data_IF_930490196589
#
_entry.id   IF_930490196589
#
_cell.length_a   1.000
_cell.length_b   1.000
_cell.length_c   1.000
_cell.angle_alpha   90.00
_cell.angle_beta   90.00
_cell.angle_gamma   90.00
#
_symmetry.space_group_name_H-M   'P 1'
#
loop_
_entity.id
_entity.type
_entity.pdbx_description
1 polymer ?
#
# COMPACT_ATOMS: atom_id res chain seq x y z
N UNK A 1 -8.21 -21.00 -17.19
CA UNK A 1 -6.52 -21.04 -16.64
C UNK A 1 -6.23 -20.96 -15.38
N UNK A 2 -5.10 -21.78 -15.33
CA UNK A 2 -4.53 -21.44 -13.74
C UNK A 2 -4.78 -20.25 -13.43
N UNK A 3 -5.60 -19.82 -12.24
CA UNK A 3 -5.64 -18.35 -11.89
C UNK A 3 -5.14 -18.53 -10.23
N UNK A 4 -4.66 -17.64 -9.65
CA UNK A 4 -4.29 -17.76 -8.19
C UNK A 4 -4.84 -16.26 -7.77
N UNK A 5 -6.17 -16.39 -6.43
CA UNK A 5 -6.26 -15.11 -5.95
C UNK A 5 -5.07 -14.75 -4.83
N UNK A 6 -4.85 -13.98 -4.33
CA UNK A 6 -3.63 -13.62 -3.28
C UNK A 6 -4.62 -12.51 -2.50
N UNK A 7 -4.65 -13.00 -1.48
CA UNK A 7 -5.55 -11.77 -0.22
C UNK A 7 -4.07 -11.45 0.43
N UNK A 8 -3.70 -10.27 -0.04
CA UNK A 8 -2.50 -9.55 0.66
C UNK A 8 -3.26 -8.85 1.62
N UNK A 9 -2.58 -8.97 3.29
CA UNK A 9 -3.34 -8.20 4.23
C UNK A 9 -1.64 -7.47 4.99
N UNK A 10 -1.64 -6.41 4.30
CA UNK A 10 -0.34 -5.37 4.75
C UNK A 10 -0.41 -4.68 5.67
N UNK A 11 0.69 -3.87 5.68
CA UNK A 11 1.09 -2.51 5.95
C UNK A 11 0.12 -1.23 5.95
N UNK A 12 -0.87 -1.00 4.78
CA UNK A 12 -1.22 -0.42 3.49
C UNK A 12 -2.65 -1.05 3.33
N UNK A 13 -3.30 -1.67 4.24
CA UNK A 13 -4.77 -2.16 4.02
C UNK A 13 -4.74 -3.82 3.90
N UNK A 14 -5.89 -3.92 2.25
CA UNK A 14 -6.18 -5.28 2.32
C UNK A 14 -6.16 -4.98 0.67
N UNK A 15 -5.10 -5.61 0.01
CA UNK A 15 -5.39 -5.71 -1.06
C UNK A 15 -6.02 -7.22 -2.19
N UNK A 16 -6.64 -7.35 -3.51
CA UNK A 16 -6.72 -8.17 -4.01
C UNK A 16 -5.62 -8.23 -5.03
N UNK A 17 -5.03 -9.19 -4.97
CA UNK A 17 -4.16 -9.66 -6.25
C UNK A 17 -5.04 -10.94 -6.87
N UNK A 18 -5.14 -11.06 -8.42
CA UNK A 18 -5.12 -12.07 -9.54
C UNK A 18 -4.20 -12.22 -10.45
N UNK A 19 -3.76 -13.20 -10.10
CA UNK A 19 -2.57 -13.95 -10.89
C UNK A 19 -3.01 -14.71 -11.93
N UNK A 20 -3.34 -14.74 -13.31
CA UNK A 20 -3.44 -15.28 -14.33
C UNK A 20 -2.06 -16.02 -14.96
N UNK A 21 -2.04 -17.14 -14.69
CA UNK A 21 -1.06 -17.39 -15.42
C UNK A 21 -0.75 -17.87 -16.98
N UNK A 22 -0.44 -17.02 -17.73
CA UNK A 22 -0.45 -16.79 -19.43
C UNK A 22 0.60 -17.03 -19.82
N UNK A 23 0.93 -19.36 -19.73
CA UNK A 23 1.75 -19.60 -20.45
C UNK A 23 1.02 -20.23 -21.65
N UNK A 24 1.19 -18.98 -22.27
CA UNK A 24 0.71 -18.68 -23.68
C UNK A 24 1.78 -18.80 -24.49
N UNK A 25 2.71 -20.06 -25.14
CA UNK A 25 3.64 -19.22 -25.81
C UNK A 25 2.53 -18.79 -27.27
N UNK A 26 3.14 -17.11 -27.44
CA UNK A 26 2.35 -16.41 -28.54
C UNK A 26 3.38 -17.18 -29.65
N UNK A 27 2.38 -18.48 -30.13
CA UNK A 27 2.41 -19.42 -31.43
C UNK A 27 2.28 -18.17 -32.18
N UNK A 28 3.14 -16.93 -32.46
CA UNK A 28 2.86 -15.96 -33.46
C UNK A 28 2.26 -15.12 -33.06
N UNK A 29 2.69 -13.90 -32.58
CA UNK A 29 2.62 -12.76 -33.11
C UNK A 29 2.10 -12.24 -34.44
N UNK A 30 0.55 -11.67 -34.13
CA UNK A 30 -0.10 -11.03 -35.63
C UNK A 30 1.09 -10.03 -35.54
N UNK A 31 1.56 -9.93 -37.19
CA UNK A 31 2.68 -8.71 -37.27
C UNK A 31 1.71 -7.73 -37.64
N UNK A 32 1.14 -6.74 -36.64
CA UNK A 32 0.69 -5.15 -36.56
C UNK A 32 1.89 -4.95 -36.45
N UNK A 33 2.21 -4.18 -37.29
CA UNK A 33 3.81 -3.06 -36.93
C UNK A 33 2.69 -1.51 -36.62
N UNK A 34 3.19 -2.05 -35.20
CA UNK A 34 3.44 0.17 -34.99
C UNK A 34 4.93 -0.03 -34.55
N UNK A 35 4.97 0.98 -35.70
CA UNK A 35 6.00 2.02 -35.85
C UNK A 35 7.04 2.44 -34.90
N UNK A 36 7.99 1.76 -34.59
CA UNK A 36 9.15 2.56 -34.36
C UNK A 36 10.35 1.93 -34.53
N UNK A 37 10.67 2.77 -35.31
CA UNK A 37 12.31 2.14 -35.84
C UNK A 37 12.64 1.64 -36.99
N UNK A 38 12.58 2.03 -38.25
CA UNK A 38 12.50 1.63 -39.59
C UNK A 38 14.50 1.04 -38.78
N UNK A 39 14.30 -0.10 -39.61
CA UNK A 39 15.72 -0.90 -39.38
C UNK A 39 16.17 -1.15 -41.06
N UNK A 40 16.35 -0.22 -42.09
CA UNK A 40 16.20 -0.74 -43.40
C UNK A 40 17.63 -2.06 -43.44
N UNK A 41 16.64 -2.62 -44.30
CA UNK A 41 17.22 -4.13 -45.13
C UNK A 41 17.70 -3.48 -46.08
N UNK A 42 18.98 -4.21 -46.68
CA UNK A 42 19.43 -4.55 -48.44
C UNK A 42 18.78 -5.68 -48.68
N UNK A 43 18.36 -6.17 -49.97
CA UNK A 43 17.74 -7.33 -50.33
C UNK A 43 18.32 -8.78 -50.10
N UNK A 44 19.40 -9.21 -49.46
CA UNK A 44 20.43 -9.82 -49.22
C UNK A 44 20.59 -10.99 -48.48
N UNK A 45 19.16 -10.92 -47.85
CA UNK A 45 19.32 -12.27 -46.70
C UNK A 45 20.28 -12.99 -46.00
N UNK A 46 21.29 -12.29 -45.74
CA UNK A 46 22.31 -13.07 -44.45
C UNK A 46 22.09 -12.17 -42.87
N UNK A 47 21.97 -13.13 -42.15
CA UNK A 47 22.06 -13.04 -40.50
C UNK A 47 23.37 -13.07 -40.53
N UNK A 48 24.31 -11.69 -40.25
CA UNK A 48 25.92 -12.04 -39.60
C UNK A 48 25.63 -11.61 -38.08
N UNK A 49 26.00 -13.16 -37.56
CA UNK A 49 26.51 -13.12 -36.01
C UNK A 49 27.71 -12.10 -35.74
N UNK A 50 27.58 -11.17 -34.98
CA UNK A 50 28.96 -10.29 -34.72
C UNK A 50 29.90 -11.39 -33.98
N UNK A 51 30.84 -11.30 -35.26
CA UNK A 51 32.29 -11.90 -35.39
C UNK A 51 33.18 -10.85 -34.96
N UNK A 52 33.72 -10.99 -33.64
CA UNK A 52 34.21 -9.65 -33.03
C UNK A 52 35.67 -10.23 -33.98
N UNK A 53 35.74 -9.34 -35.27
CA UNK A 53 37.04 -9.05 -35.93
C UNK A 53 37.73 -8.43 -35.21
N UNK A 54 39.16 -9.19 -34.52
CA UNK A 54 40.22 -8.10 -34.74
C UNK A 54 40.55 -7.35 -35.28
N UNK A 55 39.93 -6.17 -35.59
CA UNK A 55 40.84 -4.96 -36.38
C UNK A 55 41.91 -4.67 -35.73
N UNK A 56 43.59 -5.44 -36.77
CA UNK A 56 44.61 -4.35 -36.12
C UNK A 56 44.77 -3.42 -36.98
N UNK A 57 44.33 -2.17 -36.42
CA UNK A 57 44.86 -0.83 -36.29
C UNK A 57 46.45 -0.94 -36.30
N UNK A 58 47.30 -1.08 -37.17
CA UNK A 58 48.15 -0.66 -37.62
C UNK A 58 47.71 1.16 -38.67
N UNK A 59 47.56 1.84 -37.62
CA UNK A 59 47.40 3.09 -37.68
C UNK A 59 48.65 4.17 -37.19
N UNK A 60 50.09 4.28 -37.63
CA UNK A 60 50.93 4.76 -37.08
C UNK A 60 50.56 6.48 -37.22
N UNK A 61 50.20 6.94 -36.29
CA UNK A 61 49.93 8.21 -35.67
C UNK A 61 51.47 8.65 -35.03
N UNK A 62 52.20 9.12 -36.81
CA UNK A 62 53.62 10.21 -36.28
C UNK A 62 52.87 11.39 -36.07
N UNK A 63 52.81 12.17 -35.27
CA UNK A 63 53.69 13.37 -34.54
C UNK A 63 52.72 14.09 -33.64
N UNK A 64 53.40 14.40 -32.39
CA UNK A 64 53.70 14.73 -31.49
C UNK A 64 55.19 14.21 -31.10
N UNK A 65 56.04 15.09 -30.64
CA UNK A 65 57.58 15.10 -30.36
C UNK A 65 57.60 14.39 -29.05
N UNK A 66 58.37 13.56 -29.34
CA UNK A 66 59.07 12.87 -27.69
C UNK A 66 59.92 14.27 -28.07
N UNK A 67 59.67 15.16 -26.31
CA UNK A 67 60.36 15.28 -25.32
C UNK A 67 59.20 15.44 -23.80
N UNK A 68 59.17 14.87 -22.86
CA UNK A 68 58.87 14.68 -22.03
C UNK A 68 58.00 15.87 -21.23
N UNK A 69 56.42 15.51 -21.28
CA UNK A 69 55.55 17.00 -19.92
C UNK A 69 54.96 15.65 -19.89
N UNK A 70 55.46 14.93 -18.64
CA UNK A 70 54.61 14.37 -17.51
C UNK A 70 52.60 15.00 -17.39
N UNK A 71 52.27 14.90 -17.66
CA UNK A 71 50.74 15.67 -17.44
C UNK A 71 50.47 15.08 -16.51
N UNK A 72 50.33 16.20 -15.44
CA UNK A 72 49.83 16.08 -14.34
C UNK A 72 48.79 16.13 -14.00
N UNK A 73 47.95 14.68 -13.89
CA UNK A 73 46.66 14.59 -13.51
C UNK A 73 45.88 15.42 -12.34
N UNK A 74 44.84 15.61 -13.05
CA UNK A 74 43.78 16.41 -12.26
C UNK A 74 43.31 15.99 -11.15
N UNK A 75 43.05 16.57 -9.95
CA UNK A 75 42.86 15.60 -8.69
C UNK A 75 41.08 14.91 -9.29
N UNK A 76 40.61 15.38 -10.11
CA UNK A 76 39.45 14.91 -10.66
C UNK A 76 39.79 13.26 -10.86
N UNK A 77 41.15 13.17 -12.07
CA UNK A 77 41.30 11.81 -12.53
C UNK A 77 41.88 11.31 -11.60
N UNK A 78 42.20 11.41 -10.23
CA UNK A 78 42.88 10.67 -9.40
C UNK A 78 41.22 10.73 -8.13
N UNK A 79 40.07 10.73 -8.73
CA UNK A 79 39.17 10.52 -8.34
C UNK A 79 38.15 8.95 -7.93
N UNK A 80 38.63 8.33 -9.19
CA UNK A 80 38.54 6.75 -9.41
C UNK A 80 39.92 6.36 -8.79
N UNK A 81 39.52 5.38 -8.24
CA UNK A 81 40.68 4.79 -7.24
C UNK A 81 41.41 3.53 -8.53
N UNK A 82 42.50 3.27 -8.16
CA UNK A 82 42.96 2.39 -9.14
C UNK A 82 42.96 1.11 -9.10
N UNK A 83 42.73 0.48 -9.94
CA UNK A 83 42.90 -1.39 -9.47
C UNK A 83 43.25 -1.96 -8.20
N UNK A 84 44.82 -1.43 -8.11
CA UNK A 84 45.73 -1.11 -6.64
C UNK A 84 44.81 -0.92 -5.33
N UNK A 85 44.94 0.30 -5.48
CA UNK A 85 43.69 0.99 -4.37
C UNK A 85 42.62 0.19 -4.00
N UNK A 86 41.62 -0.19 -4.72
CA UNK A 86 40.42 -1.02 -4.68
C UNK A 86 40.70 -2.66 -3.69
N UNK A 87 41.90 -3.21 -4.51
CA UNK A 87 42.65 -4.58 -4.08
C UNK A 87 42.97 -4.53 -2.61
N UNK A 88 43.73 -3.32 -2.19
CA UNK A 88 43.91 -3.17 -0.45
C UNK A 88 42.80 -2.61 0.13
N UNK A 89 42.01 -2.33 -0.23
CA UNK A 89 41.06 -1.58 0.61
C UNK A 89 39.88 -2.45 1.51
N UNK A 90 39.55 -3.66 -0.25
CA UNK A 90 38.27 -4.41 0.18
C UNK A 90 39.38 -5.90 -0.33
N UNK A 91 40.46 -5.91 0.54
CA UNK A 91 41.05 -7.21 0.30
C UNK A 91 39.97 -8.30 1.08
N UNK A 92 39.68 -8.43 1.79
CA UNK A 92 39.16 -9.17 2.79
C UNK A 92 37.75 -9.89 1.55
N UNK A 93 37.01 -9.10 1.24
CA UNK A 93 36.12 -9.56 0.08
C UNK A 93 36.34 -9.81 -1.07
N UNK A 94 37.65 -9.39 -0.92
CA UNK A 94 38.53 -10.15 -2.62
C UNK A 94 38.98 -11.56 -1.81
N UNK A 95 39.17 -12.00 -0.86
CA UNK A 95 39.60 -13.44 -0.47
C UNK A 95 38.45 -13.94 -0.36
N UNK A 96 37.03 -13.22 0.08
CA UNK A 96 36.18 -14.22 -0.29
C UNK A 96 35.71 -14.35 -1.59
N UNK A 97 35.82 -13.50 -2.44
CA UNK A 97 35.61 -13.96 -3.59
C UNK A 97 36.47 -15.11 -4.19
N UNK A 98 37.42 -14.92 -3.98
CA UNK A 98 38.75 -16.35 -4.47
C UNK A 98 38.22 -17.53 -3.60
N UNK A 99 37.61 -17.13 -2.51
CA UNK A 99 37.87 -18.80 -1.96
C UNK A 99 36.25 -19.08 -2.39
N UNK A 100 35.12 -18.46 -2.94
CA UNK A 100 34.05 -18.86 -3.72
C UNK A 100 34.31 -19.32 -4.95
N UNK A 101 34.91 -19.13 -5.56
CA UNK A 101 35.62 -19.04 -6.88
C UNK A 101 36.05 -20.01 -7.24
N UNK A 102 36.96 -20.81 -6.09
CA UNK A 102 37.44 -21.71 -5.74
C UNK A 102 36.94 -23.08 -5.81
N UNK A 103 35.41 -22.74 -4.74
CA UNK A 103 34.12 -23.63 -4.52
C UNK A 103 33.47 -24.17 -5.53
N UNK A 104 33.09 -22.42 -6.83
CA UNK A 104 32.85 -23.07 -7.88
C UNK A 104 33.39 -23.78 -8.68
N UNK A 105 34.55 -23.59 -9.02
CA UNK A 105 35.41 -24.32 -10.26
C UNK A 105 34.60 -25.70 -9.98
N UNK A 106 35.26 -26.47 -8.59
CA UNK A 106 34.78 -28.19 -9.01
C UNK A 106 33.14 -28.11 -9.49
N UNK A 107 32.13 -27.07 -9.03
CA UNK A 107 31.06 -27.38 -9.55
C UNK A 107 30.74 -27.41 -10.77
N UNK A 108 30.67 -26.08 -11.97
CA UNK A 108 31.09 -25.98 -13.31
C UNK A 108 31.84 -26.88 -13.82
N UNK A 109 32.84 -27.77 -13.17
CA UNK A 109 33.49 -28.92 -13.86
C UNK A 109 32.77 -30.39 -13.57
N UNK A 110 32.02 -30.38 -12.74
CA UNK A 110 31.00 -31.44 -12.32
C UNK A 110 29.68 -30.86 -13.40
N UNK A 111 29.51 -29.96 -13.46
CA UNK A 111 28.16 -30.05 -14.59
C UNK A 111 28.87 -29.97 -16.12
N UNK A 112 29.54 -29.07 -16.19
CA UNK A 112 30.62 -30.25 -17.56
C UNK A 112 30.78 -31.16 -17.40
N UNK A 113 31.05 -32.17 -16.51
CA UNK A 113 31.42 -33.36 -16.97
C UNK A 113 29.93 -34.48 -17.29
N UNK A 114 28.81 -34.05 -16.17
CA UNK A 114 27.87 -34.20 -16.20
C UNK A 114 26.76 -34.12 -17.76
N UNK A 115 27.35 -32.76 -18.26
CA UNK A 115 27.11 -32.14 -19.54
C UNK A 115 27.58 -33.24 -20.90
N UNK A 116 28.99 -33.66 -20.79
CA UNK A 116 29.63 -34.32 -21.28
C UNK A 116 29.14 -35.97 -21.07
N UNK A 117 29.05 -36.19 -20.11
CA UNK A 117 28.42 -37.46 -19.92
C UNK A 117 27.36 -38.02 -20.17
N UNK A 118 26.13 -36.91 -20.30
CA UNK A 118 24.98 -36.54 -20.98
C UNK A 118 25.10 -36.56 -22.94
N UNK A 119 26.11 -36.20 -23.48
CA UNK A 119 26.19 -35.61 -24.36
C UNK A 119 26.86 -37.17 -25.31
N UNK A 120 27.38 -38.36 -24.65
CA UNK A 120 27.38 -39.73 -25.07
C UNK A 120 25.91 -40.26 -25.12
N UNK A 121 25.34 -40.21 -23.97
CA UNK A 121 24.00 -41.19 -23.74
C UNK A 121 22.98 -39.95 -24.10
N UNK A 122 22.41 -39.95 -24.85
CA UNK A 122 20.84 -38.92 -25.18
C UNK A 122 20.89 -37.70 -25.17
N UNK A 123 21.53 -37.31 -26.48
CA UNK A 123 19.86 -36.37 -27.21
C UNK A 123 19.18 -37.16 -27.45
N UNK A 124 18.10 -37.14 -26.02
CA UNK A 124 16.82 -37.82 -26.51
C UNK A 124 16.68 -35.63 -26.78
N UNK A 125 15.78 -34.99 -28.11
CA UNK A 125 15.22 -34.43 -28.04
C UNK A 125 14.42 -33.62 -26.95
N UNK A 126 14.84 -32.47 -26.57
CA UNK A 126 13.86 -32.03 -25.08
C UNK A 126 12.38 -32.44 -25.33
N UNK A 127 11.88 -33.50 -25.45
CA UNK A 127 10.35 -33.76 -25.03
C UNK A 127 9.71 -32.92 -24.68
N UNK A 128 8.76 -31.51 -25.29
CA UNK A 128 8.10 -31.06 -24.65
C UNK A 128 7.41 -31.79 -23.36
N UNK A 129 7.25 -31.41 -21.95
CA UNK A 129 7.04 -32.03 -20.57
C UNK A 129 5.49 -32.00 -21.05
N UNK A 130 4.80 -33.37 -20.73
CA UNK A 130 3.39 -33.72 -20.89
C UNK A 130 2.84 -32.76 -20.54
N UNK A 131 1.35 -32.48 -21.28
CA UNK A 131 1.00 -30.96 -20.78
C UNK A 131 -0.05 -31.48 -19.57
N UNK A 132 0.58 -31.04 -18.19
CA UNK A 132 0.17 -31.00 -17.42
C UNK A 132 -1.64 -30.44 -16.84
N UNK A 133 -2.35 -31.44 -17.16
CA UNK A 133 -3.24 -31.19 -16.30
C UNK A 133 -3.93 -30.45 -14.90
N UNK A 134 -2.95 -30.98 -14.43
CA UNK A 134 -3.35 -30.52 -12.65
C UNK A 134 -1.85 -29.33 -12.76
N UNK A 135 -2.43 -27.75 -12.64
CA UNK A 135 -1.28 -27.11 -12.16
C UNK A 135 -1.64 -26.56 -10.75
N UNK A 136 -0.72 -27.00 -9.92
CA UNK A 136 -0.64 -26.24 -8.76
C UNK A 136 0.06 -24.67 -8.32
N UNK A 137 -1.10 -24.20 -8.94
CA UNK A 137 -0.95 -22.59 -9.35
C UNK A 137 -0.15 -21.90 -7.83
N UNK A 138 -0.31 -22.47 -6.42
CA UNK A 138 0.98 -22.13 -5.42
C UNK A 138 1.96 -22.25 -5.52
N UNK A 139 2.50 -23.42 -6.04
CA UNK A 139 3.52 -23.76 -6.32
C UNK A 139 5.04 -23.08 -6.98
N UNK A 140 3.95 -22.85 -8.63
CA UNK A 140 4.30 -21.37 -9.31
C UNK A 140 4.91 -20.43 -9.05
N UNK A 141 3.81 -19.81 -8.18
CA UNK A 141 4.26 -18.52 -6.97
C UNK A 141 4.89 -18.44 -6.17
N UNK A 142 5.40 -19.79 -5.37
CA UNK A 142 6.17 -20.13 -4.00
C UNK A 142 7.65 -19.87 -5.01
N UNK A 143 7.23 -20.69 -5.95
CA UNK A 143 9.06 -20.39 -7.15
C UNK A 143 9.18 -19.22 -7.64
N UNK A 144 8.21 -18.81 -7.95
CA UNK A 144 8.89 -17.37 -8.81
C UNK A 144 9.05 -16.14 -7.63
N UNK A 145 8.36 -16.13 -6.49
CA UNK A 145 8.63 -15.18 -5.35
C UNK A 145 10.50 -15.78 -4.46
N UNK A 146 10.50 -16.62 -4.73
CA UNK A 146 11.98 -16.72 -4.22
C UNK A 146 11.87 -17.98 -2.92
N UNK A 147 10.42 -18.48 -2.98
CA UNK A 147 9.94 -19.21 -1.61
C UNK A 147 10.68 -20.82 -2.11
N UNK A 148 11.05 -21.07 -3.05
CA UNK A 148 10.98 -22.90 -3.68
C UNK A 148 12.42 -22.46 -4.21
N UNK A 149 14.16 -22.14 -3.55
CA UNK A 149 15.21 -22.03 -3.83
C UNK A 149 15.32 -23.76 -4.43
N UNK A 150 16.23 -23.72 -5.38
CA UNK A 150 16.76 -25.22 -5.47
C UNK A 150 17.26 -26.14 -4.19
N UNK A 151 18.52 -24.82 -3.55
CA UNK A 151 18.76 -25.57 -2.26
C UNK A 151 17.44 -25.69 -1.23
N UNK A 152 16.44 -25.48 -1.03
CA UNK A 152 15.00 -25.74 -0.51
C UNK A 152 14.44 -26.87 -1.12
N UNK A 153 14.67 -27.23 -2.18
CA UNK A 153 14.07 -28.57 -2.83
C UNK A 153 15.15 -29.52 -2.45
N UNK A 154 16.65 -29.64 -2.78
CA UNK A 154 17.29 -30.24 -2.32
C UNK A 154 17.07 -30.97 -0.63
N UNK A 155 16.69 -30.24 -0.01
CA UNK A 155 16.62 -30.91 1.14
C UNK A 155 14.90 -31.68 1.42
N UNK A 156 14.27 -30.77 1.11
CA UNK A 156 12.65 -31.70 1.05
C UNK A 156 12.86 -32.90 -0.28
N UNK A 157 14.14 -33.39 -0.98
CA UNK A 157 14.14 -34.05 -1.85
C UNK A 157 14.72 -35.31 -0.86
N UNK A 158 15.95 -34.92 -0.67
CA UNK A 158 17.10 -36.38 -0.05
C UNK A 158 17.03 -35.75 1.35
N UNK A 159 16.33 -35.54 2.13
CA UNK A 159 16.12 -35.46 3.90
C UNK A 159 17.66 -35.63 4.39
N UNK A 160 18.90 -34.57 3.39
CA UNK A 160 19.98 -35.08 4.53
C UNK A 160 20.39 -33.59 5.05
N UNK A 161 20.95 -33.55 6.32
CA UNK A 161 21.44 -32.98 7.31
C UNK A 161 22.33 -31.53 6.59
N UNK A 162 21.17 -30.21 6.33
CA UNK A 162 22.13 -29.05 5.94
C UNK A 162 22.41 -28.89 7.75
N UNK A 163 23.58 -29.16 8.22
CA UNK A 163 23.58 -28.68 9.71
C UNK A 163 23.92 -26.93 9.69
N UNK A 164 24.08 -26.33 8.32
CA UNK A 164 24.00 -24.58 8.44
C UNK A 164 22.74 -24.09 8.34
N UNK A 165 22.17 -23.70 9.73
CA UNK A 165 20.62 -23.53 10.40
C UNK A 165 20.73 -22.35 9.55
N UNK A 166 21.56 -21.74 9.34
CA UNK A 166 20.98 -20.41 9.48
C UNK A 166 20.34 -20.20 7.36
N UNK A 167 20.42 -20.80 6.57
CA UNK A 167 19.90 -21.01 5.59
C UNK A 167 17.94 -21.61 6.04
N UNK A 168 18.03 -22.45 6.43
CA UNK A 168 17.06 -23.23 6.73
C UNK A 168 15.95 -21.89 7.69
N UNK A 169 16.87 -21.71 9.13
CA UNK A 169 16.05 -20.68 9.48
C UNK A 169 15.71 -19.55 8.76
N UNK A 170 16.50 -18.71 7.73
CA UNK A 170 16.45 -17.43 6.87
C UNK A 170 15.09 -17.99 6.27
N UNK A 171 14.72 -19.16 5.50
CA UNK A 171 13.48 -19.49 5.38
C UNK A 171 12.17 -19.67 5.98
N UNK A 172 12.67 -20.17 7.05
CA UNK A 172 11.57 -20.86 7.96
C UNK A 172 10.86 -19.55 8.44
N UNK A 173 11.92 -18.44 8.92
CA UNK A 173 11.51 -17.01 9.10
C UNK A 173 10.42 -16.54 8.49
N UNK A 174 9.97 -17.01 7.35
CA UNK A 174 9.90 -15.69 5.97
C UNK A 174 8.46 -16.39 5.98
N UNK A 175 8.25 -17.42 6.09
CA UNK A 175 6.89 -18.60 5.89
C UNK A 175 6.52 -19.00 7.16
N UNK A 176 5.41 -18.64 7.50
CA UNK A 176 4.77 -19.61 9.18
C UNK A 176 3.32 -19.92 8.91
N UNK A 177 3.10 -20.85 8.77
CA UNK A 177 1.74 -21.53 8.83
C UNK A 177 0.74 -20.94 10.11
N UNK A 178 -0.18 -20.35 9.71
CA UNK A 178 -1.82 -19.56 10.75
C UNK A 178 -2.92 -21.10 10.97
N UNK A 179 -3.18 -21.30 11.68
CA UNK A 179 -4.54 -22.11 12.15
C UNK A 179 -5.83 -21.62 11.90
N UNK A 180 -6.51 -21.49 10.81
CA UNK A 180 -7.42 -20.97 9.92
C UNK A 180 -8.65 -21.25 10.77
N UNK A 181 -8.73 -22.37 11.54
CA UNK A 181 -9.59 -23.38 11.82
C UNK A 181 -9.77 -22.21 13.53
N UNK A 182 -8.94 -22.06 13.92
CA UNK A 182 -9.02 -21.44 15.21
C UNK A 182 -10.15 -20.51 15.68
N UNK A 183 -10.79 -20.75 17.02
CA UNK A 183 -11.99 -20.25 17.08
C UNK A 183 -11.44 -19.21 17.59
N UNK A 184 -12.04 -17.89 16.65
CA UNK A 184 -11.93 -16.51 16.72
C UNK A 184 -10.56 -15.50 15.69
N UNK A 185 -10.34 -16.64 14.78
CA UNK A 185 -9.56 -16.44 14.13
C UNK A 185 -9.68 -15.31 13.12
N UNK A 186 -11.17 -15.76 12.21
CA UNK A 186 -12.15 -15.10 11.07
C UNK A 186 -12.00 -13.71 11.76
N UNK A 187 -12.88 -13.12 13.07
CA UNK A 187 -13.07 -11.94 13.90
C UNK A 187 -11.71 -11.61 13.94
N UNK A 188 -11.26 -12.31 14.30
CA UNK A 188 -9.52 -10.98 14.72
C UNK A 188 -9.17 -10.35 13.00
N UNK A 189 -9.28 -11.53 12.18
CA UNK A 189 -9.15 -10.70 10.58
C UNK A 189 -10.10 -9.81 10.59
N UNK A 190 -11.23 -10.06 10.47
CA UNK A 190 -12.29 -9.12 10.53
C UNK A 190 -11.52 -7.57 11.68
N UNK A 191 -11.33 -7.88 12.94
CA UNK A 191 -11.08 -6.83 13.60
C UNK A 191 -9.51 -5.81 12.61
N UNK A 192 -8.66 -6.47 12.40
CA UNK A 192 -7.46 -6.16 11.39
C UNK A 192 -8.38 -5.42 10.25
N UNK A 193 -9.01 -6.08 9.38
CA UNK A 193 -9.34 -5.34 8.45
C UNK A 193 -10.38 -4.09 8.43
N UNK A 194 -10.89 -3.66 9.75
CA UNK A 194 -11.33 -2.65 10.29
C UNK A 194 -10.28 -1.53 10.75
N UNK A 195 -9.18 -1.57 10.91
CA UNK A 195 -8.31 -0.57 11.22
C UNK A 195 -7.94 -0.28 9.97
N UNK A 196 -8.00 1.25 9.96
CA UNK A 196 -7.66 2.35 9.35
C UNK A 196 -6.23 2.21 8.49
N UNK A 197 -6.36 1.99 7.44
CA UNK A 197 -4.65 1.93 6.36
C UNK A 197 -4.76 3.24 6.10
N UNK A 198 -5.01 4.63 6.44
CA UNK A 198 -4.40 6.19 6.25
C UNK A 198 -4.69 6.24 7.83
N UNK A 199 -4.57 8.01 7.91
CA UNK A 199 -4.89 9.00 8.79
C UNK A 199 -6.52 9.23 8.22
N UNK A 200 -7.64 9.78 9.62
CA UNK A 200 -8.62 9.83 9.17
C UNK A 200 -8.66 11.41 10.11
N UNK A 201 -10.05 11.29 9.63
CA UNK A 201 -10.48 13.06 10.70
C UNK A 201 -12.01 13.50 10.17
N UNK A 202 -12.18 14.25 10.91
CA UNK A 202 -13.77 14.83 11.30
C UNK A 202 -14.23 16.27 11.04
N UNK A 203 -14.44 16.66 10.21
CA UNK A 203 -15.13 18.22 10.31
C UNK A 203 -16.32 18.35 10.74
N UNK A 204 -17.41 18.81 11.54
CA UNK A 204 -18.64 19.54 11.83
C UNK A 204 -18.76 20.58 11.21
N UNK A 205 -19.54 20.85 10.23
CA UNK A 205 -19.87 22.41 9.60
C UNK A 205 -21.23 22.78 10.41
N UNK A 206 -21.37 24.18 10.95
CA UNK A 206 -22.63 24.76 11.52
C UNK A 206 -22.52 26.11 10.37
N UNK A 207 -23.87 26.51 10.34
CA UNK A 207 -23.76 27.91 9.99
C UNK A 207 -25.12 28.75 11.11
N UNK A 208 -24.26 29.81 11.57
CA UNK A 208 -24.82 30.64 12.73
C UNK A 208 -25.55 32.01 11.73
N UNK A 209 -26.87 32.21 11.41
CA UNK A 209 -27.02 33.62 11.35
C UNK A 209 -27.09 34.17 12.15
N UNK A 210 -27.43 36.03 11.55
CA UNK A 210 -26.88 36.83 12.21
C UNK A 210 -27.79 36.73 13.60
N UNK A 211 -27.35 37.56 14.69
CA UNK A 211 -28.21 37.28 15.66
C UNK A 211 -28.69 36.51 16.84
N UNK A 212 -27.53 35.19 16.08
CA UNK A 212 -27.86 33.80 16.60
C UNK A 212 -26.50 33.13 17.81
N UNK A 213 -26.31 32.94 18.98
CA UNK A 213 -25.76 33.30 19.94
C UNK A 213 -25.09 31.66 20.46
N UNK A 214 -25.49 30.56 19.97
CA UNK A 214 -25.60 29.38 20.26
C UNK A 214 -25.27 28.20 19.18
N UNK A 215 -24.58 27.19 18.82
CA UNK A 215 -24.46 26.33 18.25
C UNK A 215 -25.79 25.60 18.19
N UNK A 216 -26.70 25.17 19.04
CA UNK A 216 -28.07 24.67 19.08
C UNK A 216 -29.28 25.57 18.43
N UNK A 217 -29.38 26.78 17.42
CA UNK A 217 -29.57 27.45 16.99
C UNK A 217 -29.82 27.01 15.02
N UNK A 218 -28.43 26.99 15.23
CA UNK A 218 -27.68 26.62 13.28
C UNK A 218 -28.32 25.47 13.12
N UNK A 219 -28.95 24.58 13.85
CA UNK A 219 -29.82 23.27 13.25
C UNK A 219 -30.64 23.31 12.39
N UNK A 220 -31.48 24.10 12.84
CA UNK A 220 -32.71 25.02 11.72
C UNK A 220 -32.54 25.91 10.47
N UNK A 221 -31.37 26.27 10.41
CA UNK A 221 -31.12 27.33 9.64
C UNK A 221 -30.99 26.78 8.12
N UNK A 222 -30.00 24.81 8.33
CA UNK A 222 -30.17 24.78 6.89
C UNK A 222 -31.28 24.13 6.19
N UNK A 223 -32.29 23.93 7.11
CA UNK A 223 -33.91 24.22 5.97
C UNK A 223 -34.39 24.88 5.48
N UNK A 224 -33.54 26.29 5.45
CA UNK A 224 -34.04 27.01 4.90
C UNK A 224 -33.35 27.92 3.99
N UNK A 225 -32.96 26.77 2.93
CA UNK A 225 -31.62 27.31 1.95
C UNK A 225 -31.17 28.36 0.84
N UNK A 226 -33.11 29.46 0.80
CA UNK A 226 -33.26 30.70 0.05
C UNK A 226 -32.19 31.71 0.78
N UNK A 227 -32.13 31.55 2.21
CA UNK A 227 -31.67 32.83 3.37
C UNK A 227 -29.99 32.54 3.41
N UNK A 228 -29.81 31.41 3.14
CA UNK A 228 -28.10 31.06 3.20
C UNK A 228 -27.11 31.72 2.28
N UNK A 229 -26.22 32.53 2.90
CA UNK A 229 -24.99 33.20 1.83
C UNK A 229 -24.58 32.74 1.31
N UNK A 230 -24.71 32.65 -0.86
CA UNK A 230 -24.06 31.85 -1.89
C UNK A 230 -22.93 31.21 -1.70
N UNK A 231 -21.88 32.18 -0.90
CA UNK A 231 -20.57 32.32 -0.42
C UNK A 231 -20.25 30.35 0.26
N UNK A 232 -21.19 30.57 1.07
CA UNK A 232 -21.01 28.90 2.09
C UNK A 232 -21.59 27.85 1.16
N UNK A 233 -22.37 27.87 0.47
CA UNK A 233 -22.52 26.74 -0.35
C UNK A 233 -21.03 26.60 -0.96
N UNK A 234 -21.18 27.53 -1.77
CA UNK A 234 -19.86 27.18 -2.34
C UNK A 234 -18.37 26.63 -1.61
N UNK A 235 -18.71 27.31 -0.53
CA UNK A 235 -17.06 26.75 0.22
C UNK A 235 -17.50 25.31 0.56
N UNK A 236 -18.79 24.72 0.92
CA UNK A 236 -19.33 23.50 1.51
C UNK A 236 -18.88 22.50 0.17
N UNK A 237 -19.15 23.03 -0.88
CA UNK A 237 -19.01 21.93 -2.34
C UNK A 237 -17.65 21.88 -2.76
N UNK A 238 -16.71 22.54 -2.05
CA UNK A 238 -15.20 22.61 -2.47
C UNK A 238 -14.62 21.66 -1.20
N UNK A 239 -15.17 21.44 -0.31
CA UNK A 239 -14.93 20.62 0.99
C UNK A 239 -14.42 19.07 0.39
N UNK A 240 -15.29 18.37 -0.48
CA UNK A 240 -15.19 17.01 -0.76
C UNK A 240 -16.25 16.45 -1.64
N UNK A 241 -16.63 15.21 -1.69
CA UNK A 241 -17.22 14.62 -2.87
C UNK A 241 -18.68 14.47 -2.01
N UNK A 242 -19.83 14.06 -2.31
CA UNK A 242 -21.06 13.97 -1.64
C UNK A 242 -20.76 12.46 -1.70
N UNK A 243 -20.89 11.36 -1.04
CA UNK A 243 -20.95 9.92 -0.69
C UNK A 243 -21.74 9.34 0.40
N UNK A 244 -22.43 8.54 -0.13
CA UNK A 244 -23.31 7.66 0.84
C UNK A 244 -22.77 6.79 2.05
N UNK A 245 -23.11 6.84 3.39
CA UNK A 245 -22.32 6.24 4.30
C UNK A 245 -22.22 4.78 4.21
N UNK A 246 -23.43 4.52 3.66
CA UNK A 246 -23.83 2.74 3.72
C UNK A 246 -23.17 2.59 2.29
N UNK A 247 -22.66 3.12 1.31
CA UNK A 247 -21.98 2.81 -0.10
C UNK A 247 -20.19 2.90 0.07
N UNK A 248 -19.89 3.73 1.23
CA UNK A 248 -18.89 4.06 1.37
C UNK A 248 -17.77 3.46 2.03
N UNK A 249 -16.68 2.95 0.86
CA UNK A 249 -15.60 1.99 1.78
C UNK A 249 -14.59 2.68 2.70
N UNK A 250 -14.73 4.20 2.57
CA UNK A 250 -13.38 4.93 3.45
C UNK A 250 -14.14 5.32 4.97
N UNK A 251 -13.65 6.77 5.45
CA UNK A 251 -13.50 7.09 6.53
C UNK A 251 -15.29 7.62 6.52
N UNK A 252 -15.99 7.60 7.01
CA UNK A 252 -17.79 8.25 7.23
C UNK A 252 -17.60 9.23 8.55
N UNK A 253 -17.06 9.38 9.30
CA UNK A 253 -17.03 10.30 10.21
C UNK A 253 -16.91 9.46 11.91
N UNK A 254 -17.33 8.05 11.25
CA UNK A 254 -17.55 7.29 12.49
C UNK A 254 -16.75 5.92 12.27
N UNK A 255 -15.95 5.04 13.06
CA UNK A 255 -15.26 3.97 12.97
C UNK A 255 -16.24 2.64 12.60
N UNK A 256 -17.64 2.67 13.71
CA UNK A 256 -18.36 1.70 13.41
C UNK A 256 -18.98 1.31 11.73
N UNK A 257 -19.49 2.51 10.83
CA UNK A 257 -19.91 2.99 9.83
C UNK A 257 -19.04 3.00 8.60
N UNK A 258 -17.33 2.88 8.92
CA UNK A 258 -16.13 3.08 8.11
C UNK A 258 -15.44 1.95 7.30
N UNK A 259 -14.52 1.88 7.04
CA UNK A 259 -13.67 0.79 6.06
C UNK A 259 -14.48 -0.84 5.86
N UNK A 260 -15.86 -0.55 5.49
CA UNK A 260 -17.06 -1.97 4.94
C UNK A 260 -16.70 -2.01 3.55
N UNK A 261 -16.72 -3.53 3.72
CA UNK A 261 -16.59 -4.12 2.21
C UNK A 261 -17.76 -3.57 1.53
N UNK A 262 -18.07 -3.06 0.67
CA UNK A 262 -19.45 -2.81 -0.38
C UNK A 262 -19.40 -3.29 -1.38
N UNK A 263 -20.72 -4.58 -1.58
CA UNK A 263 -20.86 -5.47 -3.03
C UNK A 263 -21.04 -4.25 -3.87
N UNK A 264 -20.31 -5.05 -5.18
CA UNK A 264 -20.34 -3.83 -6.44
C UNK A 264 -21.48 -4.04 -7.51
N UNK A 265 -22.76 -4.86 -6.56
CA UNK A 265 -24.16 -4.63 -7.10
C UNK A 265 -24.84 -2.99 -6.56
N UNK A 266 -24.31 -2.98 -5.54
CA UNK A 266 -24.47 -1.55 -4.57
C UNK A 266 -23.73 -0.07 -5.57
N UNK A 267 -22.64 -0.67 -6.24
CA UNK A 267 -22.06 0.32 -6.39
C UNK A 267 -22.68 1.70 -8.27
N UNK A 268 -23.94 1.03 -8.49
CA UNK A 268 -23.73 1.70 -9.91
C UNK A 268 -25.09 2.48 -9.73
N UNK A 269 -25.91 2.77 -7.91
CA UNK A 269 -27.36 3.00 -8.55
C UNK A 269 -26.78 4.55 -8.55
N UNK A 270 -26.69 5.41 -9.09
CA UNK A 270 -26.77 6.61 -9.41
C UNK A 270 -27.46 7.50 -8.51
N UNK A 271 -26.12 8.41 -7.47
CA UNK A 271 -26.54 9.01 -6.46
C UNK A 271 -27.70 10.41 -7.12
N UNK A 272 -28.40 10.36 -6.23
CA UNK A 272 -29.44 11.54 -6.09
C UNK A 272 -29.00 12.78 -5.81
N UNK A 273 -29.54 13.84 -6.21
CA UNK A 273 -28.80 15.15 -5.90
C UNK A 273 -29.64 15.28 -4.30
N UNK A 274 -28.22 15.10 -3.62
CA UNK A 274 -29.09 16.26 -2.18
C UNK A 274 -28.56 17.05 -1.94
N UNK A 275 -29.39 17.73 -0.26
CA UNK A 275 -29.45 18.92 -0.35
C UNK A 275 -28.54 19.48 1.09
N UNK A 276 -28.07 20.22 1.68
CA UNK A 276 -26.86 20.39 2.69
C UNK A 276 -27.75 19.98 3.70
N UNK A 277 -28.96 19.47 3.96
CA UNK A 277 -29.43 19.61 5.39
C UNK A 277 -29.77 17.88 5.00
N UNK A 278 -28.91 17.16 4.28
CA UNK A 278 -29.45 15.36 4.45
C UNK A 278 -28.20 14.82 4.28
N UNK A 279 -26.75 16.16 4.24
CA UNK A 279 -25.40 15.42 4.44
C UNK A 279 -25.14 16.33 6.08
N UNK A 280 -25.90 14.91 7.13
CA UNK A 280 -26.16 14.75 8.30
C UNK A 280 -24.77 14.08 9.11
N UNK A 281 -24.26 13.61 8.60
CA UNK A 281 -23.18 12.13 9.07
C UNK A 281 -23.46 10.99 9.20
N UNK A 282 -24.83 10.77 9.00
CA UNK A 282 -25.82 9.38 9.00
C UNK A 282 -25.73 8.64 7.66
N UNK A 283 -26.72 9.22 6.89
CA UNK A 283 -26.86 8.97 5.33
C UNK A 283 -25.73 9.38 4.62
N UNK A 284 -25.37 10.55 4.43
CA UNK A 284 -24.25 10.96 3.51
C UNK A 284 -23.17 11.80 4.59
N UNK A 285 -21.99 12.20 3.42
CA UNK A 285 -21.08 13.24 4.10
C UNK A 285 -20.45 13.58 3.17
N UNK A 286 -19.63 14.88 2.87
CA UNK A 286 -18.41 14.82 2.01
C UNK A 286 -17.41 14.53 2.15
N UNK A 287 -16.77 13.93 1.57
CA UNK A 287 -15.86 12.82 1.65
C UNK A 287 -14.42 13.57 0.78
N UNK A 288 -13.79 13.72 1.32
CA UNK A 288 -11.89 14.10 0.59
C UNK A 288 -10.76 12.94 1.30
N UNK A 289 -9.93 12.70 0.14
CA UNK A 289 -8.80 12.08 0.88
C UNK A 289 -7.82 12.58 -0.06
N UNK A 290 -6.46 12.38 0.41
CA UNK A 290 -5.33 12.10 -0.51
C UNK A 290 -4.72 11.05 -0.18
N UNK A 291 -2.90 10.73 -0.50
CA UNK A 291 -2.34 9.74 -0.11
C UNK A 291 -1.90 9.32 1.11
N UNK A 292 -2.66 10.02 2.24
CA UNK A 292 -2.23 9.95 3.40
C UNK A 292 -3.33 9.87 4.51
N UNK A 293 -4.62 10.67 3.99
CA UNK A 293 -5.32 11.15 5.13
C UNK A 293 -6.83 10.89 3.91
N UNK A 294 -7.75 10.41 5.17
CA UNK A 294 -9.32 10.90 4.70
C UNK A 294 -9.66 11.99 6.02
N UNK A 295 -10.49 12.74 5.16
CA UNK A 295 -11.60 13.28 5.41
C UNK A 295 -12.77 13.32 5.28
N UNK A 296 -13.58 13.35 6.51
CA UNK A 296 -15.21 13.58 6.19
C UNK A 296 -15.67 14.88 7.30
N UNK A 297 -16.61 15.44 6.30
CA UNK A 297 -17.25 16.83 6.66
C UNK A 297 -18.76 16.37 6.65
N UNK A 298 -19.79 16.67 7.58
CA UNK A 298 -21.24 16.74 7.60
C UNK A 298 -21.28 18.25 8.22
N UNK A 299 -22.79 18.51 8.29
CA UNK A 299 -23.57 19.41 8.89
C UNK A 299 -24.48 18.76 9.49
N UNK A 300 -23.99 18.78 11.09
CA UNK A 300 -24.93 17.89 12.16
C UNK A 300 -26.37 19.09 12.40
N UNK A 301 -27.30 17.78 13.08
CA UNK A 301 -28.47 17.94 13.31
C UNK A 301 -28.56 18.48 14.72
N UNK A 302 -28.13 17.92 15.53
CA UNK A 302 -27.80 17.98 16.91
C UNK A 302 -26.30 18.06 17.78
N UNK A 303 -26.10 18.69 18.56
CA UNK A 303 -24.63 18.37 19.22
C UNK A 303 -24.87 17.53 20.57
N UNK A 304 -24.34 16.20 20.24
CA UNK A 304 -23.74 15.13 21.63
C UNK A 304 -22.67 15.50 21.93
N UNK A 305 -22.47 15.93 23.33
CA UNK A 305 -21.28 15.60 24.36
C UNK A 305 -21.01 14.34 24.68
N UNK A 306 -21.56 13.27 23.96
CA UNK A 306 -20.78 11.92 24.65
C UNK A 306 -20.34 11.58 24.62
N UNK A 307 -18.61 11.21 25.14
CA UNK A 307 -17.49 10.91 25.63
C UNK A 307 -17.83 9.34 25.04
N UNK A 308 -17.97 9.30 23.76
CA UNK A 308 -17.10 7.98 23.05
C UNK A 308 -15.78 7.83 22.95
N UNK A 309 -15.82 9.23 22.02
CA UNK A 309 -14.62 8.62 20.96
C UNK A 309 -13.04 9.59 22.31
N UNK A 310 -12.09 9.54 21.77
CA UNK A 310 -11.24 9.69 22.34
C UNK A 310 -10.19 10.89 21.40
N UNK A 311 -11.43 11.40 20.35
CA UNK A 311 -10.71 12.27 19.16
C UNK A 311 -10.93 13.56 19.13
N UNK A 312 -10.28 14.40 18.78
CA UNK A 312 -10.34 15.64 18.62
C UNK A 312 -11.82 16.11 17.79
N UNK A 313 -12.73 16.70 18.98
CA UNK A 313 -13.93 17.34 17.71
C UNK A 313 -13.51 18.59 16.96
N UNK A 314 -13.65 19.29 15.78
CA UNK A 314 -13.52 20.16 15.13
C UNK A 314 -14.78 20.46 14.31
N UNK A 315 -15.20 21.64 14.48
CA UNK A 315 -16.57 22.27 14.44
C UNK A 315 -15.78 23.86 13.75
N UNK A 316 -16.76 23.48 12.62
CA UNK A 316 -16.15 24.72 11.19
C UNK A 316 -17.67 25.15 10.93
N UNK A 317 -17.49 27.14 11.49
CA UNK A 317 -18.57 28.01 11.79
C UNK A 317 -18.62 28.38 11.07
N UNK A 318 -20.07 28.84 10.17
CA UNK A 318 -20.17 30.06 9.47
C UNK A 318 -20.68 31.02 10.68
N UNK A 319 -20.26 32.65 10.53
CA UNK A 319 -20.63 33.28 11.16
C UNK A 319 -21.04 34.72 10.10
N UNK A 320 -22.72 34.87 10.21
CA UNK A 320 -22.68 36.17 9.47
C UNK A 320 -22.14 37.32 10.63
N UNK A 321 -22.30 37.03 11.73
CA UNK A 321 -21.83 38.23 12.22
C UNK A 321 -20.71 37.99 13.08
N UNK A 322 -19.89 39.06 12.95
CA UNK A 322 -18.15 38.43 13.04
C UNK A 322 -18.32 38.15 14.81
N UNK A 323 -17.82 37.57 15.48
CA UNK A 323 -17.47 37.29 17.03
C UNK A 323 -15.67 37.17 17.11
N UNK A 324 -15.48 37.87 18.84
CA UNK A 324 -14.25 37.62 19.11
C UNK A 324 -14.03 36.13 20.01
N UNK A 325 -14.78 35.75 20.63
CA UNK A 325 -15.41 35.04 21.74
C UNK A 325 -16.12 33.80 21.11
N UNK A 326 -15.47 32.96 20.30
CA UNK A 326 -15.54 31.99 19.95
C UNK A 326 -15.95 30.47 20.54
N UNK A 327 -15.71 30.73 21.98
CA UNK A 327 -15.83 29.64 23.11
C UNK A 327 -17.20 29.74 23.47
N UNK A 328 -18.11 31.33 23.53
CA UNK A 328 -19.30 31.70 23.91
C UNK A 328 -20.43 30.55 22.88
N UNK A 329 -19.74 30.35 21.78
CA UNK A 329 -20.93 29.84 20.81
C UNK A 329 -21.35 28.55 21.27
N UNK A 330 -20.72 27.72 22.07
CA UNK A 330 -20.58 26.44 22.37
C UNK A 330 -21.52 25.79 23.78
N UNK A 331 -23.13 25.55 24.10
CA UNK A 331 -23.49 25.13 25.16
C UNK A 331 -22.83 25.32 26.51
N UNK A 332 -23.87 25.84 27.31
CA UNK A 332 -22.92 26.13 29.07
C UNK A 332 -22.49 24.62 29.79
N UNK A 333 -23.26 23.67 29.43
CA UNK A 333 -22.98 22.35 29.80
C UNK A 333 -21.59 21.58 29.06
N UNK A 334 -20.87 22.38 28.59
CA UNK A 334 -19.86 21.76 27.68
C UNK A 334 -18.76 21.88 28.12
N UNK A 335 -18.75 22.08 29.67
CA UNK A 335 -17.22 22.31 30.54
C UNK A 335 -16.30 21.69 30.89
N UNK A 336 -16.39 20.89 29.76
CA UNK A 336 -14.60 19.64 29.95
C UNK A 336 -14.34 20.00 28.36
N UNK A 337 -14.19 20.98 27.25
CA UNK A 337 -13.58 21.51 26.09
C UNK A 337 -12.55 21.37 25.77
N UNK A 338 -11.46 20.41 26.31
CA UNK A 338 -10.02 20.25 26.08
C UNK A 338 -10.37 19.89 24.60
N UNK A 339 -10.66 19.12 24.23
CA UNK A 339 -10.93 18.56 23.01
C UNK A 339 -11.57 19.19 22.10
N UNK A 340 -12.26 20.21 22.21
CA UNK A 340 -12.70 20.51 20.98
C UNK A 340 -12.32 22.07 20.38
N UNK A 341 -12.01 21.90 19.35
CA UNK A 341 -11.42 23.34 18.44
C UNK A 341 -12.82 23.83 17.53
N UNK A 342 -12.60 25.06 17.59
CA UNK A 342 -13.69 25.87 16.64
C UNK A 342 -12.84 26.89 15.71
N UNK A 343 -13.39 27.20 14.73
CA UNK A 343 -12.56 27.63 13.38
C UNK A 343 -14.04 28.36 12.61
N UNK A 344 -13.60 29.70 13.05
CA UNK A 344 -15.08 30.71 12.55
C UNK A 344 -14.52 31.45 11.46
N UNK A 345 -15.63 31.06 10.08
CA UNK A 345 -15.07 31.78 9.47
C UNK A 345 -16.65 33.05 8.85
N UNK A 346 -15.99 34.10 8.76
CA UNK A 346 -16.38 35.54 8.86
C UNK A 346 -16.53 36.05 7.18
N UNK A 347 -17.93 36.05 6.23
CA UNK A 347 -17.96 36.68 4.89
C UNK A 347 -17.49 38.38 5.43
N UNK A 348 -16.75 39.11 4.53
CA UNK A 348 -16.33 40.43 4.66
C UNK A 348 -16.48 40.94 3.65
N UNK A 349 -16.95 42.33 3.23
CA UNK A 349 -17.53 42.99 2.29
C UNK A 349 -16.55 43.09 1.05
N UNK A 350 -15.79 42.66 1.13
CA UNK A 350 -15.01 42.58 -0.16
C UNK A 350 -14.56 41.20 -0.64
N UNK A 351 -15.58 40.20 -0.25
CA UNK A 351 -15.81 39.02 -0.59
C UNK A 351 -14.66 37.88 -0.08
N UNK A 352 -13.74 39.08 0.77
CA UNK A 352 -12.86 37.75 1.72
C UNK A 352 -13.57 37.59 3.17
N UNK A 353 -12.48 35.97 3.71
CA UNK A 353 -13.03 35.46 4.28
C UNK A 353 -12.18 35.96 5.81
N UNK A 354 -12.75 36.18 6.97
CA UNK A 354 -11.51 36.37 8.05
C UNK A 354 -12.20 35.30 8.84
N UNK A 355 -10.80 34.64 9.02
CA UNK A 355 -10.72 33.46 10.15
C UNK A 355 -11.00 33.81 11.94
N UNK A 356 -11.08 33.20 12.22
CA UNK A 356 -11.45 33.18 13.79
C UNK A 356 -11.20 31.77 14.07
N UNK A 357 -10.46 31.52 15.63
CA UNK A 357 -10.08 30.21 16.03
C UNK A 357 -10.07 30.49 17.72
N UNK A 358 -11.31 29.80 17.97
CA UNK A 358 -11.22 29.41 19.61
C UNK A 358 -9.70 29.45 20.62
N UNK A 359 -9.84 29.34 21.67
CA UNK A 359 -9.02 29.14 22.64
C UNK A 359 -8.20 27.66 22.73
N UNK A 360 -8.41 26.95 22.60
CA UNK A 360 -8.43 25.66 22.10
C UNK A 360 -7.40 25.45 21.37
N UNK A 361 -7.79 26.00 19.71
CA UNK A 361 -7.41 25.66 18.82
C UNK A 361 -6.06 26.74 18.21
N UNK A 362 -6.02 28.09 18.82
CA UNK A 362 -5.00 29.23 19.06
C UNK A 362 -4.30 28.09 19.86
N UNK A 363 -4.44 27.60 21.23
CA UNK A 363 -3.47 27.18 22.09
C UNK A 363 -2.43 26.10 21.04
N UNK A 364 -3.06 25.05 20.19
CA UNK A 364 -2.21 24.24 19.30
C UNK A 364 -2.23 24.83 18.83
N UNK A 365 -2.11 25.36 18.04
CA UNK A 365 -1.58 26.31 16.83
C UNK A 365 -0.06 27.13 17.44
N UNK A 366 -0.02 27.83 18.62
CA UNK A 366 0.63 27.83 19.29
C UNK A 366 2.08 27.11 19.79
N UNK A 367 1.50 26.16 20.15
CA UNK A 367 2.11 24.78 20.26
C UNK A 367 3.09 24.25 18.50
N UNK A 368 2.53 24.50 18.33
CA UNK A 368 2.63 23.70 16.48
C UNK A 368 2.56 24.51 15.37
N UNK A 369 3.83 24.70 14.68
CA UNK A 369 4.12 25.72 13.68
C UNK A 369 3.52 25.26 12.45
N UNK A 370 2.47 24.01 12.08
CA UNK A 370 2.44 23.39 10.79
C UNK A 370 1.01 23.34 11.26
N UNK A 371 0.01 24.52 11.49
CA UNK A 371 -1.23 25.00 11.32
C UNK A 371 -1.77 25.75 10.40
N UNK A 372 -1.59 25.72 8.68
CA UNK A 372 -1.56 26.74 7.90
C UNK A 372 -2.56 27.76 8.25
N UNK A 373 -3.63 27.74 9.11
CA UNK A 373 -4.77 28.98 9.84
C UNK A 373 -3.95 28.87 10.67
N UNK A 374 -3.84 30.84 10.79
CA UNK A 374 -3.93 31.51 12.19
C UNK A 374 -5.03 32.45 12.30
N UNK A 375 -4.99 32.93 13.73
CA UNK A 375 -6.55 33.61 14.18
C UNK A 375 -6.51 35.17 13.56
N UNK A 376 -7.54 35.78 13.22
CA UNK A 376 -7.83 36.79 12.06
C UNK A 376 -7.27 36.72 10.88
N UNK A 377 -6.55 35.73 10.31
CA UNK A 377 -5.96 35.76 9.07
C UNK A 377 -7.40 35.69 7.70
N UNK A 378 -7.21 36.24 6.53
CA UNK A 378 -7.97 36.84 5.90
C UNK A 378 -7.51 35.75 4.48
N UNK A 379 -8.64 34.83 3.71
CA UNK A 379 -8.31 34.17 2.73
C UNK A 379 -9.66 34.36 1.65
N UNK A 380 -9.70 34.32 0.27
CA UNK A 380 -10.61 34.19 -0.45
C UNK A 380 -11.36 33.17 -0.48
N UNK A 381 -12.14 32.60 -0.66
CA UNK A 381 -12.84 31.96 -1.13
C UNK A 381 -12.17 30.48 -1.81
N UNK A 382 -11.69 30.77 -3.00
CA UNK A 382 -11.41 29.74 -3.71
C UNK A 382 -9.47 28.93 -3.13
N UNK A 383 -9.47 29.23 -1.95
CA UNK A 383 -8.39 28.48 -1.00
C UNK A 383 -9.05 28.17 0.09
N UNK A 384 -9.81 28.59 0.86
CA UNK A 384 -10.55 28.89 2.14
C UNK A 384 -10.87 27.06 2.20
N UNK A 385 -11.32 26.44 1.59
CA UNK A 385 -11.23 25.08 1.90
C UNK A 385 -10.12 24.38 2.04
N UNK A 386 -8.91 24.78 1.02
CA UNK A 386 -7.72 24.26 0.88
C UNK A 386 -7.13 24.31 2.37
N UNK A 387 -7.34 25.45 2.82
CA UNK A 387 -6.70 25.77 3.92
C UNK A 387 -7.24 25.33 5.39
N UNK A 388 -8.58 25.19 5.40
CA UNK A 388 -9.65 24.28 6.35
C UNK A 388 -9.20 23.01 6.53
N UNK A 389 -9.42 22.18 5.72
CA UNK A 389 -8.82 20.65 5.47
C UNK A 389 -7.08 20.86 6.38
N UNK A 390 -6.39 21.34 5.73
CA UNK A 390 -5.24 21.22 6.23
C UNK A 390 -4.98 21.56 8.11
N UNK A 391 -5.74 22.20 8.57
CA UNK A 391 -6.14 22.87 9.84
C UNK A 391 -6.93 21.97 10.79
N UNK A 392 -8.17 21.19 9.92
CA UNK A 392 -8.44 20.12 10.69
C UNK A 392 -7.94 18.48 10.96
N UNK A 393 -6.69 18.91 9.99
CA UNK A 393 -6.22 17.75 9.99
C UNK A 393 -4.76 17.72 10.96
N UNK A 394 -4.29 19.01 10.61
CA UNK A 394 -3.23 19.62 11.97
C UNK A 394 -3.89 19.40 13.51
N UNK A 395 -5.00 19.49 13.39
CA UNK A 395 -5.62 19.80 14.75
C UNK A 395 -5.57 18.49 14.84
N UNK A 396 -6.38 17.75 14.42
CA UNK A 396 -6.44 16.35 14.80
C UNK A 396 -5.79 15.15 14.92
N UNK A 397 -4.33 16.01 14.05
CA UNK A 397 -3.07 15.22 14.15
C UNK A 397 -2.28 15.04 15.63
N UNK A 398 -2.74 16.98 15.92
CA UNK A 398 -1.79 17.17 17.44
C UNK A 398 -2.19 16.56 18.72
N UNK A 399 -3.69 16.02 18.79
CA UNK A 399 -4.42 15.30 19.99
C UNK A 399 -4.45 13.97 19.95
N UNK A 400 -3.99 13.18 18.83
CA UNK A 400 -3.45 11.55 18.81
C UNK A 400 -2.13 11.81 19.01
N UNK A 401 -1.16 12.97 19.27
CA UNK A 401 0.02 12.81 19.35
C UNK A 401 0.27 13.13 21.00
N UNK A 402 -0.81 13.61 21.55
CA UNK A 402 -0.62 13.75 23.27
C UNK A 402 -1.30 12.66 23.56
N UNK A 403 -2.20 11.59 23.52
CA UNK A 403 -2.87 10.49 24.14
C UNK A 403 -2.12 9.54 23.66
N UNK A 404 -0.82 8.87 24.30
CA UNK A 404 -0.07 7.89 24.57
C UNK A 404 -0.02 6.97 24.23
N UNK A 405 -1.75 6.11 23.63
CA UNK A 405 -1.83 5.42 22.79
C UNK A 405 -2.54 5.37 22.04
N UNK A 406 -2.89 6.91 21.54
CA UNK A 406 -3.42 6.83 20.31
C UNK A 406 -2.23 7.17 19.04
N UNK A 407 -0.66 7.77 19.94
CA UNK A 407 0.43 8.48 18.60
C UNK A 407 1.13 7.50 18.13
N UNK A 408 0.41 6.17 17.75
CA UNK A 408 0.67 5.09 17.16
C UNK A 408 -0.12 5.32 15.90
N UNK A 409 0.89 5.54 14.94
CA UNK A 409 0.26 5.49 13.79
C UNK A 409 -0.56 4.05 12.84
N UNK A 410 -1.22 4.59 12.34
CA UNK A 410 -2.22 3.38 11.35
C UNK A 410 -1.56 2.24 10.93
N UNK A 411 -0.54 2.43 10.32
CA UNK A 411 0.70 1.65 10.28
C UNK A 411 0.97 0.79 11.35
N UNK A 412 1.40 1.54 12.11
CA UNK A 412 2.14 0.86 13.92
C UNK A 412 1.02 0.06 14.40
N UNK A 413 -0.05 0.21 14.16
CA UNK A 413 -1.63 -0.45 14.84
C UNK A 413 -1.22 -1.64 13.96
N UNK A 414 -1.83 -1.66 12.81
CA UNK A 414 -1.86 -2.55 11.87
C UNK A 414 -0.45 -3.76 11.86
N UNK A 415 0.97 -3.07 11.77
CA UNK A 415 1.84 -3.72 12.35
C UNK A 415 1.36 -5.10 13.52
N UNK A 416 1.43 -3.85 14.44
CA UNK A 416 1.39 -4.64 15.81
C UNK A 416 0.18 -5.69 15.44
N UNK A 417 -1.00 -5.38 15.08
CA UNK A 417 -1.98 -6.34 15.25
C UNK A 417 -1.63 -7.43 14.42
N UNK A 418 -1.27 -7.53 13.18
CA UNK A 418 -0.82 -8.72 12.26
C UNK A 418 0.09 -9.54 13.75
N UNK A 419 1.33 -8.93 13.72
CA UNK A 419 2.25 -9.44 14.52
C UNK A 419 1.62 -10.44 15.59
N UNK A 420 0.57 -9.75 16.50
CA UNK A 420 0.09 -10.64 17.09
C UNK A 420 -1.23 -11.47 16.95
N UNK A 421 -1.27 -11.71 15.37
CA UNK A 421 -2.54 -11.99 14.52
C UNK A 421 -1.58 -13.57 14.70
N UNK A 422 -0.34 -13.23 13.97
CA UNK A 422 0.59 -14.57 13.72
C UNK A 422 0.80 -15.05 15.26
N UNK A 423 1.53 -14.25 16.18
CA UNK A 423 1.95 -15.01 17.97
C UNK A 423 0.87 -15.96 18.00
N UNK A 424 -0.65 -15.49 17.96
CA UNK A 424 -1.23 -16.16 18.61
C UNK A 424 -1.76 -17.63 17.80
N UNK A 425 -2.18 -17.25 16.45
CA UNK A 425 -2.41 -18.30 15.48
C UNK A 425 -1.03 -19.52 14.67
N UNK A 426 0.14 -18.98 15.24
CA UNK A 426 1.05 -19.75 14.39
C UNK A 426 0.91 -21.25 15.13
N UNK A 427 0.50 -21.96 14.18
CA UNK A 427 0.97 -23.29 14.37
C UNK A 427 2.01 -24.14 14.39
N UNK A 428 2.59 -23.98 15.99
CA UNK A 428 4.16 -24.62 16.09
C UNK A 428 4.11 -26.56 16.47
N UNK A 429 2.58 -26.76 15.81
CA UNK A 429 2.84 -27.93 15.53
C UNK A 429 2.51 -28.86 14.29
N UNK A 430 2.59 -28.05 13.52
CA UNK A 430 2.78 -28.34 11.92
C UNK A 430 4.00 -28.34 11.41
N UNK A 431 4.53 -29.28 11.08
CA UNK A 431 5.72 -29.62 10.51
C UNK A 431 5.68 -28.75 9.43
N UNK A 432 6.09 -27.63 8.70
CA UNK A 432 6.72 -26.97 7.14
C UNK A 432 7.00 -27.53 6.64
N UNK A 433 7.55 -28.98 6.58
CA UNK A 433 7.72 -30.19 5.91
C UNK A 433 6.91 -30.87 5.49
N UNK A 434 5.80 -31.08 6.00
CA UNK A 434 4.29 -31.61 5.69
C UNK A 434 3.63 -30.79 5.23
N UNK A 435 3.44 -29.42 5.06
CA UNK A 435 3.25 -28.53 4.10
C UNK A 435 3.80 -28.60 2.66
N UNK A 436 4.67 -28.57 2.72
CA UNK A 436 5.46 -28.73 1.64
C UNK A 436 5.53 -29.82 0.87
N UNK A 437 5.86 -31.39 1.44
CA UNK A 437 5.82 -32.50 1.24
C UNK A 437 4.16 -32.46 0.30
N UNK A 438 2.90 -32.01 1.08
CA UNK A 438 1.65 -31.93 0.40
C UNK A 438 1.52 -30.90 -0.95
N UNK A 439 2.20 -29.52 -0.82
CA UNK A 439 2.11 -29.11 -2.08
C UNK A 439 3.55 -29.60 -3.36
N UNK A 440 4.65 -30.36 -2.95
CA UNK A 440 5.61 -30.69 -4.09
C UNK A 440 5.64 -32.26 -4.24
N UNK A 441 4.90 -32.47 -3.53
CA UNK A 441 5.25 -34.43 -3.62
C UNK A 441 3.70 -35.25 -3.79
N UNK A 442 2.10 -34.80 -2.88
CA UNK A 442 1.27 -35.58 -3.00
C UNK A 442 0.46 -35.12 -4.09
N UNK A 443 1.15 -34.38 -5.15
CA UNK A 443 0.66 -34.71 -6.95
C UNK A 443 0.91 -35.75 -7.31
N UNK A 444 2.13 -36.58 -7.17
CA UNK A 444 2.87 -37.68 -7.24
C UNK A 444 2.07 -39.16 -7.07
N UNK A 445 1.10 -38.90 -6.23
CA UNK A 445 0.85 -40.26 -5.40
C UNK A 445 -0.57 -40.87 -6.09
N UNK A 446 -1.27 -39.44 -6.07
CA UNK A 446 -2.17 -39.71 -6.96
C UNK A 446 -2.62 -40.50 -8.19
N UNK A 447 -1.43 -39.97 -8.93
CA UNK A 447 -0.94 -40.68 -10.51
C UNK A 447 -0.28 -41.91 -10.31
N UNK A 448 0.10 -42.68 -9.45
CA UNK A 448 0.23 -43.99 -8.54
C UNK A 448 -0.76 -44.95 -8.67
N UNK A 449 -1.97 -44.42 -7.74
CA UNK A 449 -2.99 -45.31 -7.53
C UNK A 449 -4.10 -45.32 -8.05
N UNK A 450 -4.38 -44.43 -9.40
CA UNK A 450 -5.44 -44.98 -10.31
C UNK A 450 -4.92 -45.74 -11.71
N UNK A 451 -3.97 -46.35 -11.71
CA UNK A 451 -4.17 -47.88 -12.20
C UNK A 451 -4.80 -49.18 -12.10
N UNK A 452 -4.73 -49.01 -11.14
CA UNK A 452 -5.82 -50.03 -10.40
C UNK A 452 -6.56 -50.24 -9.03
N UNK A 453 -7.79 -49.44 -9.45
CA UNK A 453 -9.07 -49.90 -8.51
C UNK A 453 -10.20 -48.62 -9.14
N UNK A 454 -10.90 -48.62 -10.71
CA UNK A 454 -12.05 -48.24 -11.04
C UNK A 454 -13.20 -49.37 -9.69
N UNK A 455 -13.53 -48.86 -8.81
CA UNK A 455 -14.63 -48.80 -8.25
C UNK A 455 -14.40 -48.16 -6.48
N UNK A 456 -15.47 -47.73 -6.05
CA UNK A 456 -15.74 -47.42 -4.39
C UNK A 456 -15.15 -46.11 -4.27
N UNK A 457 -16.36 -45.30 -3.60
CA UNK A 457 -16.59 -43.99 -2.93
C UNK A 457 -16.12 -42.92 -3.03
N UNK A 458 -16.75 -41.40 -3.82
CA UNK A 458 -17.45 -40.81 -3.22
C UNK A 458 -17.35 -40.44 -2.08
N UNK A 459 -16.40 -39.15 -1.82
CA UNK A 459 -16.40 -38.24 -0.84
C UNK A 459 -14.90 -37.97 -0.10
N UNK A 460 -15.00 -36.50 -0.29
CA UNK A 460 -13.90 -35.45 0.18
C UNK A 460 -13.74 -33.97 -0.92
N UNK A 461 -14.44 -33.74 -1.32
CA UNK A 461 -14.85 -32.74 -1.54
C UNK A 461 -13.92 -31.45 -0.39
N UNK A 462 -12.06 -31.58 -0.30
CA UNK A 462 -11.99 -30.06 0.22
C UNK A 462 -12.93 -28.69 -0.88
N UNK A 463 -13.48 -28.25 0.46
CA UNK A 463 -14.60 -27.27 0.49
C UNK A 463 -13.63 -26.36 -0.41
N UNK A 464 -13.89 -25.69 -1.43
CA UNK A 464 -13.66 -24.41 -2.00
C UNK A 464 -14.62 -23.44 -1.84
N UNK A 465 -14.46 -22.61 -0.51
CA UNK A 465 -14.93 -21.88 0.44
C UNK A 465 -14.74 -20.81 -0.50
N UNK A 466 -15.72 -20.26 -1.17
CA UNK A 466 -15.28 -18.92 -2.02
C UNK A 466 -15.26 -17.89 -1.19
N UNK A 467 -14.57 -16.95 -1.51
CA UNK A 467 -13.98 -15.60 -0.41
C UNK A 467 -13.91 -15.06 -1.77
#
# INVERSE_FOLDING_TARGET
MPAIILLCRGLFGKNIWTLNFRHNPTSNPPIQSHKSHERITNENGKISSPRINNVNNDQKDKLLTTHGTKIERTKSELSIPTLSSIIKRDEEKLNLFRALKVKQIPMEEQAIQRAHISDEKLFSECKPPERQKHFESIRLFLSHYGFCSLDSMDYLMNGKNWNDSKAFNHFQSQIQLLDSNAENFMDDIKKLDKISPTLYCTGQIYYLKKNQNTLLESFSNLNTLEQLNPAFFNMVSQFGSIVEVKRHCGWTGNAETSWKTVPIVLSNMYSKTKTLAEINGHDSILYWADLTTEIAFYLPHHFSLDNQSSEMRILIVWLEEFRDDLDSVLPEQSSKLRDISIIGIHPLKNHLFRISLNSNAQRIQSACASIPLIDGMVLPLHILSFFIRQAVHSLSRRKRLEDSQSSQTAYSLRKTRITKIIEKYQNRTDNLDEFFQKIFFLSTAITKQTTNTESIIQSNSINTVEL
#
